data_IF_287375143822
#
_entry.id   IF_287375143822
#
_cell.length_a   1.000
_cell.length_b   1.000
_cell.length_c   1.000
_cell.angle_alpha   90.00
_cell.angle_beta   90.00
_cell.angle_gamma   90.00
#
_symmetry.space_group_name_H-M   'P 1'
#
loop_
_entity.id
_entity.type
_entity.pdbx_description
1 polymer ?
#
# COMPACT_ATOMS: atom_id res chain seq x y z
N UNK A 1 -1.80 11.18 2.07
CA UNK A 1 -0.95 11.24 0.51
C UNK A 1 -1.77 10.15 0.00
N UNK A 2 -2.50 10.27 -1.29
CA UNK A 2 -2.90 9.63 -1.94
C UNK A 2 -2.15 9.27 -3.91
N UNK A 3 -1.29 8.27 -4.04
CA UNK A 3 -0.79 8.38 -5.38
C UNK A 3 -1.32 7.45 -5.94
N UNK A 4 -1.52 7.47 -7.42
CA UNK A 4 -1.81 6.47 -8.44
C UNK A 4 -1.31 6.51 -9.46
N UNK A 5 -0.80 5.87 -10.05
CA UNK A 5 0.12 5.51 -11.20
C UNK A 5 0.37 6.58 -11.91
N UNK A 6 1.79 6.82 -11.55
CA UNK A 6 2.65 7.24 -12.02
C UNK A 6 4.36 6.74 -12.09
N UNK A 7 4.76 7.10 -13.44
CA UNK A 7 5.74 6.33 -14.51
C UNK A 7 6.75 7.62 -13.93
N UNK A 8 7.03 7.72 -12.70
CA UNK A 8 8.34 8.63 -12.49
C UNK A 8 10.14 7.87 -12.41
N UNK A 9 11.28 8.75 -13.21
CA UNK A 9 12.08 8.29 -12.61
C UNK A 9 11.97 8.21 -11.54
N UNK A 10 12.18 8.75 -10.80
CA UNK A 10 12.64 8.73 -8.90
C UNK A 10 12.07 9.25 -8.22
N UNK A 11 11.30 8.34 -6.70
CA UNK A 11 10.34 9.11 -5.98
C UNK A 11 8.73 9.26 -6.65
N UNK A 12 7.97 7.86 -7.29
CA UNK A 12 7.18 8.14 -8.25
C UNK A 12 5.76 8.05 -7.12
N UNK A 13 5.92 8.20 -5.81
CA UNK A 13 4.78 8.42 -4.48
C UNK A 13 5.18 9.93 -4.18
N UNK A 14 6.26 9.71 -3.38
CA UNK A 14 6.64 11.15 -2.54
C UNK A 14 8.09 11.32 -2.04
N UNK A 15 8.38 11.93 -1.77
CA UNK A 15 9.73 12.68 -0.71
C UNK A 15 9.07 13.71 0.15
N UNK A 16 10.26 13.08 1.70
CA UNK A 16 9.78 14.00 2.35
C UNK A 16 11.26 14.06 2.94
N UNK A 17 11.90 14.79 3.30
CA UNK A 17 13.47 14.93 3.32
C UNK A 17 13.58 16.05 4.22
N UNK A 18 15.14 15.74 4.53
CA UNK A 18 15.50 16.89 5.65
C UNK A 18 14.69 17.79 6.67
N UNK A 19 14.13 16.98 7.82
CA UNK A 19 13.24 17.89 8.63
C UNK A 19 14.15 17.99 9.72
N UNK A 20 13.52 19.46 10.77
CA UNK A 20 15.02 20.02 11.64
C UNK A 20 14.35 18.86 12.59
N UNK A 21 13.09 18.08 12.94
CA UNK A 21 12.86 17.54 14.09
C UNK A 21 11.90 16.31 13.09
N UNK A 22 11.83 15.23 14.29
CA UNK A 22 10.76 14.38 13.81
C UNK A 22 9.84 14.33 13.44
N UNK A 23 9.56 14.41 12.42
CA UNK A 23 7.94 14.07 12.00
C UNK A 23 6.96 13.19 12.38
N UNK A 24 5.89 13.65 12.44
CA UNK A 24 4.88 11.97 12.63
C UNK A 24 4.03 12.12 11.08
N UNK A 25 3.50 11.04 10.36
CA UNK A 25 2.59 10.78 9.89
C UNK A 25 1.66 9.62 10.04
N UNK A 26 0.71 10.08 10.59
CA UNK A 26 -0.53 9.19 10.72
C UNK A 26 -1.51 8.25 10.31
N UNK A 27 -1.40 8.56 8.65
CA UNK A 27 -2.13 7.62 7.75
C UNK A 27 -1.37 8.15 6.59
N UNK A 28 -0.67 7.28 5.66
CA UNK A 28 -0.72 7.22 4.29
C UNK A 28 -0.56 6.12 3.40
N UNK A 29 -0.64 6.16 2.15
CA UNK A 29 -0.71 5.10 1.22
C UNK A 29 -0.13 5.78 -0.47
N UNK A 30 0.61 4.30 -0.67
CA UNK A 30 1.48 4.81 -1.91
C UNK A 30 1.03 3.31 -2.74
N UNK A 31 0.21 3.46 -3.74
CA UNK A 31 -0.51 2.81 -4.40
C UNK A 31 0.38 2.19 -5.96
N UNK A 32 0.36 1.65 -6.55
CA UNK A 32 0.43 1.03 -8.12
C UNK A 32 1.16 2.39 -8.52
N UNK A 33 2.28 2.62 -8.32
CA UNK A 33 3.75 3.47 -8.34
C UNK A 33 4.49 2.74 -9.46
N UNK A 34 5.34 3.49 -10.39
CA UNK A 34 6.58 2.85 -11.05
C UNK A 34 7.71 3.73 -11.15
N UNK A 35 8.83 3.48 -10.12
CA UNK A 35 10.16 4.02 -10.42
C UNK A 35 10.97 3.23 -11.67
N UNK A 36 12.08 3.89 -12.44
CA UNK A 36 13.40 3.12 -12.58
C UNK A 36 14.42 3.80 -12.35
N UNK A 37 14.70 4.54 -11.25
CA UNK A 37 16.23 4.53 -10.76
C UNK A 37 15.91 5.04 -9.12
N UNK A 38 15.66 5.54 -8.28
CA UNK A 38 15.42 5.45 -7.10
C UNK A 38 13.91 5.35 -6.43
N UNK A 39 14.23 4.79 -5.19
CA UNK A 39 12.89 3.81 -4.95
C UNK A 39 11.85 4.64 -5.00
N UNK A 40 10.83 3.66 -5.31
CA UNK A 40 9.13 4.84 -5.29
C UNK A 40 8.81 5.70 -4.03
N UNK A 41 9.08 5.85 -2.81
CA UNK A 41 9.50 7.32 -2.36
C UNK A 41 10.35 7.06 -1.37
N UNK A 42 10.22 8.38 -0.39
CA UNK A 42 11.43 8.64 0.65
C UNK A 42 11.08 9.11 1.71
N UNK A 43 11.66 8.53 2.89
CA UNK A 43 11.21 9.38 4.07
C UNK A 43 12.33 9.37 5.33
N UNK A 44 12.94 10.68 5.45
CA UNK A 44 13.77 11.34 6.74
C UNK A 44 13.48 11.39 7.75
N UNK A 45 13.08 11.22 8.71
CA UNK A 45 13.14 11.16 10.19
C UNK A 45 11.71 11.38 10.19
N UNK A 46 11.13 10.15 9.83
CA UNK A 46 9.68 9.91 10.47
C UNK A 46 8.54 9.05 11.41
N UNK A 47 8.14 9.05 12.26
CA UNK A 47 7.30 8.37 12.46
C UNK A 47 5.63 8.03 11.57
N UNK A 48 6.01 6.84 11.24
CA UNK A 48 4.61 6.56 10.35
C UNK A 48 3.84 5.84 11.23
N UNK A 49 2.66 5.65 11.54
CA UNK A 49 1.92 5.84 12.34
C UNK A 49 1.18 4.35 11.84
N UNK A 50 0.43 4.23 10.70
CA UNK A 50 -0.54 3.63 9.61
C UNK A 50 0.19 3.88 8.18
N UNK A 51 0.55 3.23 7.75
CA UNK A 51 0.50 3.40 6.38
C UNK A 51 0.30 1.89 5.26
N UNK A 52 -0.20 2.27 3.63
CA UNK A 52 -0.14 0.88 3.30
C UNK A 52 0.49 1.27 1.65
N UNK A 53 1.55 0.37 1.35
CA UNK A 53 2.74 -0.01 0.41
C UNK A 53 2.36 -0.41 -0.39
N UNK A 54 1.13 -0.68 -1.45
CA UNK A 54 0.31 -1.46 -2.33
C UNK A 54 1.29 -1.82 -3.90
N UNK A 55 1.70 -2.74 -4.39
CA UNK A 55 1.70 -3.08 -5.84
C UNK A 55 2.74 -1.93 -6.17
N UNK A 56 3.50 -1.45 -5.49
CA UNK A 56 4.51 -0.55 -6.33
C UNK A 56 6.06 -1.46 -6.73
N UNK A 57 6.47 -0.77 -7.56
CA UNK A 57 7.33 -1.95 -8.23
C UNK A 57 8.66 -0.62 -8.70
N UNK A 58 9.78 -0.67 -8.24
CA UNK A 58 10.84 -0.52 -8.89
C UNK A 58 11.90 -1.28 -9.63
N UNK A 59 12.11 -1.24 -11.21
CA UNK A 59 12.69 -1.40 -11.61
C UNK A 59 14.44 -1.38 -12.13
N UNK A 60 14.59 -0.39 -11.18
CA UNK A 60 16.29 0.08 -11.51
C UNK A 60 17.24 -1.29 -10.42
N UNK A 61 18.55 -1.65 -10.81
CA UNK A 61 18.93 -2.76 -10.49
C UNK A 61 19.62 -2.26 -8.95
N UNK A 62 19.95 -1.48 -8.83
CA UNK A 62 20.68 -0.67 -7.45
C UNK A 62 19.83 -0.29 -6.31
N UNK A 63 18.20 -0.04 -6.51
CA UNK A 63 17.54 1.01 -5.40
C UNK A 63 16.52 -0.32 -4.79
N UNK A 64 16.06 0.38 -3.26
CA UNK A 64 14.76 -0.43 -3.15
C UNK A 64 13.66 0.31 -3.16
N UNK A 65 12.50 0.03 -2.92
CA UNK A 65 10.91 0.56 -3.45
C UNK A 65 10.88 1.46 -2.42
N UNK A 66 11.54 1.54 -1.24
CA UNK A 66 11.45 2.64 -0.34
C UNK A 66 12.62 3.13 0.46
N UNK A 67 12.96 4.43 0.31
CA UNK A 67 14.23 4.52 0.82
C UNK A 67 14.09 5.21 2.38
N UNK A 68 14.60 5.10 2.86
CA UNK A 68 15.06 5.95 4.34
C UNK A 68 16.38 6.46 4.84
N UNK A 69 16.13 7.50 5.09
CA UNK A 69 17.54 8.18 5.63
C UNK A 69 18.38 7.29 6.75
N UNK A 70 19.46 7.01 7.06
CA UNK A 70 20.05 6.45 7.68
C UNK A 70 18.99 5.87 9.42
N UNK A 71 18.68 4.83 9.03
CA UNK A 71 17.58 4.47 10.44
C UNK A 71 17.14 5.44 10.73
N UNK A 72 16.35 6.21 10.38
CA UNK A 72 15.65 7.30 10.90
C UNK A 72 14.29 7.24 10.90
N UNK A 73 13.60 6.29 10.42
CA UNK A 73 12.43 6.28 9.77
C UNK A 73 11.47 5.04 10.61
N UNK A 74 10.73 4.94 11.29
CA UNK A 74 9.60 3.96 12.15
C UNK A 74 8.74 3.95 11.51
N UNK A 75 8.14 2.71 11.24
CA UNK A 75 6.95 2.37 10.57
C UNK A 75 6.33 1.41 11.62
N UNK A 76 4.80 1.41 11.89
CA UNK A 76 4.13 1.18 12.99
C UNK A 76 2.26 0.80 11.84
N UNK A 77 1.77 -0.36 12.52
CA UNK A 77 0.57 -0.62 11.92
C UNK A 77 0.44 -0.57 10.29
N UNK A 78 1.59 -0.56 9.39
CA UNK A 78 2.00 -1.16 8.06
C UNK A 78 1.81 -1.93 7.23
N UNK A 79 0.78 -1.83 5.77
CA UNK A 79 1.11 -3.09 5.29
C UNK A 79 1.88 -2.73 4.08
N UNK A 80 2.60 -3.90 3.87
CA UNK A 80 3.44 -3.80 2.75
C UNK A 80 2.75 -5.23 1.63
N UNK A 81 1.60 -4.81 0.83
CA UNK A 81 1.59 -6.16 -0.34
C UNK A 81 1.80 -6.08 -1.80
N UNK A 82 2.36 -7.04 -2.63
CA UNK A 82 2.59 -7.05 -4.01
C UNK A 82 3.43 -6.24 -4.48
N UNK A 83 4.30 -5.75 -3.66
CA UNK A 83 5.71 -4.72 -3.78
C UNK A 83 6.68 -5.57 -4.83
N UNK A 84 7.48 -4.94 -5.89
CA UNK A 84 8.25 -6.02 -6.85
C UNK A 84 9.43 -4.65 -7.02
N UNK A 85 10.33 -5.48 -6.74
CA UNK A 85 11.74 -4.76 -7.05
C UNK A 85 13.10 -5.58 -6.52
N UNK A 86 13.89 -5.15 -6.16
CA UNK A 86 15.09 -5.51 -5.61
C UNK A 86 15.33 -6.15 -4.35
N UNK A 87 14.83 -4.98 -3.16
CA UNK A 87 14.18 -4.65 -2.32
C UNK A 87 13.14 -3.83 -1.82
N UNK A 88 12.99 -3.91 -0.40
CA UNK A 88 11.86 -3.45 -0.21
C UNK A 88 12.17 -2.27 0.41
N UNK A 89 13.37 -2.31 1.45
CA UNK A 89 13.98 -1.23 2.04
C UNK A 89 15.58 -1.14 1.54
N UNK A 90 15.87 0.36 1.15
CA UNK A 90 17.18 0.65 1.04
C UNK A 90 18.28 0.72 2.09
N UNK A 91 17.21 1.06 3.29
CA UNK A 91 18.04 0.97 4.85
C UNK A 91 17.24 0.54 5.48
N UNK A 92 17.85 -0.19 6.44
CA UNK A 92 16.80 -0.54 8.12
C UNK A 92 16.12 0.66 8.61
N UNK A 93 15.06 0.09 8.74
CA UNK A 93 14.13 0.91 9.19
C UNK A 93 14.51 1.15 10.60
N UNK A 94 14.43 2.41 11.42
CA UNK A 94 14.22 2.35 12.85
C UNK A 94 13.89 1.35 13.62
N UNK A 95 12.44 0.77 13.34
CA UNK A 95 11.57 0.35 14.15
C UNK A 95 10.93 0.12 12.94
N UNK A 96 10.27 -1.47 12.83
CA UNK A 96 8.98 -1.92 11.84
C UNK A 96 8.41 -2.96 12.91
N UNK A 97 6.94 -2.67 13.69
CA UNK A 97 6.42 -2.91 14.25
C UNK A 97 4.95 -2.82 14.03
N UNK A 98 4.13 -4.24 14.29
CA UNK A 98 2.58 -4.70 14.10
C UNK A 98 2.66 -4.53 12.62
N UNK A 99 3.44 -4.85 11.61
CA UNK A 99 3.24 -4.78 10.15
C UNK A 99 3.04 -6.01 9.72
N UNK A 100 2.14 -5.88 8.50
CA UNK A 100 1.80 -7.00 7.55
C UNK A 100 2.60 -7.15 6.53
N UNK A 101 3.51 -8.22 5.56
CA UNK A 101 3.81 -8.24 4.50
C UNK A 101 3.42 -9.57 3.96
N UNK A 102 2.81 -9.30 2.40
CA UNK A 102 2.34 -10.22 1.94
C UNK A 102 2.58 -10.11 0.30
N UNK A 103 2.68 -11.52 -0.17
CA UNK A 103 2.92 -11.47 -1.83
C UNK A 103 3.89 -10.00 -2.34
N UNK A 104 4.99 -9.84 -1.88
CA UNK A 104 5.96 -8.79 -2.19
C UNK A 104 6.89 -9.75 -3.17
N UNK A 105 7.20 -9.49 -4.02
CA UNK A 105 8.00 -10.22 -4.80
C UNK A 105 9.43 -9.24 -4.97
N UNK A 106 10.50 -9.67 -3.88
CA UNK A 106 11.53 -8.84 -3.71
C UNK A 106 13.12 -9.70 -3.28
N UNK A 107 13.97 -9.07 -3.81
CA UNK A 107 15.35 -10.34 -3.82
C UNK A 107 15.22 -10.37 -2.39
N UNK A 108 15.37 -9.29 -1.32
CA UNK A 108 15.90 -9.15 0.27
C UNK A 108 14.80 -8.03 0.68
N UNK A 109 14.85 -8.18 1.85
CA UNK A 109 13.53 -7.08 2.62
C UNK A 109 14.35 -5.62 2.49
N UNK A 110 16.00 -5.52 2.89
CA UNK A 110 16.61 -4.45 3.38
C UNK A 110 18.26 -4.88 2.47
N UNK A 111 18.42 -3.98 1.87
CA UNK A 111 19.67 -3.59 1.05
C UNK A 111 20.94 -3.69 1.67
N UNK A 112 21.65 -4.91 1.62
CA UNK A 112 22.89 -4.87 2.59
C UNK A 112 22.86 -5.41 3.74
N UNK A 113 21.50 -5.61 4.13
CA UNK A 113 21.16 -6.42 5.53
C UNK A 113 20.09 -7.69 5.74
N UNK A 114 20.51 -8.90 5.85
CA UNK A 114 19.78 -9.82 5.62
C UNK A 114 18.88 -9.99 6.81
N UNK A 115 18.29 -9.04 7.69
CA UNK A 115 17.73 -8.70 8.46
C UNK A 115 16.05 -9.12 7.62
N UNK A 116 15.12 -9.93 7.94
CA UNK A 116 13.94 -10.54 7.97
C UNK A 116 12.94 -9.64 9.55
N UNK A 117 12.09 -9.01 8.96
CA UNK A 117 10.52 -8.64 9.93
C UNK A 117 9.93 -9.59 9.98
N UNK A 118 9.25 -9.81 11.17
CA UNK A 118 8.50 -10.56 11.84
C UNK A 118 7.15 -9.91 11.31
N UNK A 119 6.41 -10.73 10.42
CA UNK A 119 4.87 -10.44 9.82
C UNK A 119 3.75 -10.85 10.41
N UNK A 120 2.90 -9.87 10.90
CA UNK A 120 1.71 -10.36 11.82
C UNK A 120 0.58 -10.88 10.95
N UNK A 121 -0.01 -11.44 11.70
CA UNK A 121 -1.57 -11.90 10.84
C UNK A 121 -1.72 -10.85 10.11
N UNK A 122 -3.08 -10.97 9.20
CA UNK A 122 -3.04 -10.13 8.29
C UNK A 122 -4.31 -9.59 9.28
N UNK A 123 -3.85 -8.57 10.19
CA UNK A 123 -4.36 -8.18 10.80
C UNK A 123 -5.76 -7.12 10.73
N UNK A 124 -7.15 -7.55 10.43
CA UNK A 124 -8.07 -7.18 11.38
C UNK A 124 -8.68 -5.51 10.87
N UNK A 125 -9.75 -5.28 10.39
CA UNK A 125 -10.80 -3.84 10.28
C UNK A 125 -10.46 -2.68 10.37
N UNK A 126 -8.84 -2.59 10.46
CA UNK A 126 -8.44 -1.32 10.36
C UNK A 126 -7.78 -0.50 9.61
N UNK A 127 -7.41 -1.92 8.89
CA UNK A 127 -7.17 -1.89 7.16
C UNK A 127 -8.51 -2.08 6.36
N UNK A 128 -9.43 -1.57 6.94
CA UNK A 128 -11.07 -1.32 6.27
C UNK A 128 -11.12 -0.66 5.14
N UNK A 129 -10.02 0.37 5.04
CA UNK A 129 -9.95 0.95 3.40
C UNK A 129 -9.79 -0.01 2.20
N UNK A 130 -8.62 -0.70 2.17
CA UNK A 130 -8.64 -2.09 1.30
C UNK A 130 -9.33 -3.70 1.57
N UNK A 131 -9.57 -3.56 2.29
CA UNK A 131 -10.63 -4.92 2.54
C UNK A 131 -11.21 -4.92 1.19
N UNK A 132 -11.30 -5.77 0.58
CA UNK A 132 -11.67 -6.22 -0.69
C UNK A 132 -12.77 -7.30 -0.27
N UNK A 133 -13.04 -7.69 1.00
CA UNK A 133 -13.89 -8.47 1.62
C UNK A 133 -15.42 -8.20 1.74
N UNK A 134 -15.70 -7.14 1.46
CA UNK A 134 -16.98 -6.63 1.34
C UNK A 134 -16.94 -5.74 -0.09
N UNK A 135 -16.25 -5.21 -0.93
CA UNK A 135 -16.17 -5.24 -2.45
C UNK A 135 -16.49 -5.74 -3.48
N UNK A 136 -17.44 -5.39 -3.93
CA UNK A 136 -18.37 -6.29 -5.11
C UNK A 136 -17.15 -7.10 -6.62
N UNK A 137 -17.00 -8.04 -6.25
CA UNK A 137 -16.26 -8.71 -7.45
C UNK A 137 -16.40 -8.33 -8.70
N UNK A 138 -17.47 -7.63 -8.96
CA UNK A 138 -17.44 -7.06 -10.39
C UNK A 138 -16.23 -6.65 -11.09
N UNK A 139 -15.21 -6.17 -10.13
CA UNK A 139 -15.08 -5.36 -10.90
C UNK A 139 -13.27 -6.04 -10.86
N UNK A 140 -13.03 -7.01 -11.20
CA UNK A 140 -12.01 -7.57 -10.50
C UNK A 140 -11.30 -8.78 -11.80
N UNK A 141 -12.22 -8.49 -12.39
CA UNK A 141 -11.57 -9.22 -14.21
C UNK A 141 -11.03 -8.75 -15.05
N UNK A 142 -9.68 -8.67 -15.30
CA UNK A 142 -8.82 -8.67 -16.30
C UNK A 142 -7.55 -9.87 -16.24
N UNK A 143 -7.24 -10.75 -17.24
CA UNK A 143 -6.61 -11.94 -17.19
C UNK A 143 -4.98 -11.81 -17.60
N UNK A 144 -4.53 -13.01 -18.08
CA UNK A 144 -4.08 -14.02 -16.66
C UNK A 144 -2.36 -14.36 -16.71
N UNK A 145 -1.59 -15.47 -16.62
CA UNK A 145 -2.74 -16.73 -15.69
C UNK A 145 -1.71 -17.79 -14.29
N UNK A 146 -2.96 -17.37 -13.28
CA UNK A 146 -2.32 -18.55 -12.31
C UNK A 146 -3.47 -18.79 -11.23
N UNK A 147 -4.65 -18.64 -11.25
CA UNK A 147 -5.63 -19.15 -10.26
C UNK A 147 -7.02 -19.92 -11.09
N UNK A 148 -6.77 -21.39 -11.20
CA UNK A 148 -7.59 -22.26 -11.99
C UNK A 148 -8.46 -22.87 -10.89
N UNK A 149 -8.79 -22.49 -9.83
CA UNK A 149 -9.08 -22.99 -8.87
C UNK A 149 -10.63 -23.13 -8.30
N UNK A 150 -11.20 -21.84 -8.96
CA UNK A 150 -12.42 -21.36 -8.93
C UNK A 150 -13.42 -20.83 -10.03
N UNK A 151 -12.91 -21.84 -11.00
CA UNK A 151 -13.80 -21.58 -12.37
C UNK A 151 -15.37 -22.49 -12.24
N UNK A 152 -16.10 -22.08 -11.81
CA UNK A 152 -17.48 -22.40 -12.34
C UNK A 152 -18.52 -21.24 -12.75
N UNK A 153 -18.42 -21.01 -13.76
CA UNK A 153 -19.59 -19.61 -14.58
C UNK A 153 -19.42 -18.10 -14.19
N UNK A 154 -18.49 -17.67 -14.90
CA UNK A 154 -19.75 -17.02 -15.90
C UNK A 154 -18.75 -16.21 -16.66
N UNK A 155 -18.63 -16.35 -18.27
CA UNK A 155 -17.88 -15.72 -18.92
C UNK A 155 -18.90 -14.55 -19.88
N UNK A 156 -18.62 -13.20 -18.69
CA UNK A 156 -19.42 -12.16 -19.54
C UNK A 156 -18.12 -10.66 -19.71
N UNK A 157 -18.00 -10.52 -21.06
CA UNK A 157 -17.02 -9.24 -21.21
C UNK A 157 -17.73 -7.95 -20.18
N UNK A 158 -16.68 -7.66 -19.24
CA UNK A 158 -17.45 -6.31 -18.80
C UNK A 158 -16.68 -5.05 -19.67
N UNK A 159 -16.95 -4.18 -20.00
CA UNK A 159 -16.76 -2.43 -20.55
C UNK A 159 -16.63 -2.17 -18.71
N UNK A 160 -15.82 -1.27 -18.44
CA UNK A 160 -15.99 -0.14 -17.28
C UNK A 160 -17.02 0.37 -17.08
N UNK A 161 -17.89 -0.35 -16.01
CA UNK A 161 -19.01 -0.04 -15.46
C UNK A 161 -18.62 0.73 -14.16
N UNK A 162 -19.47 1.90 -13.89
CA UNK A 162 -19.75 2.84 -13.01
C UNK A 162 -19.64 1.80 -11.64
N UNK A 163 -19.08 2.79 -10.32
CA UNK A 163 -19.81 2.16 -8.76
C UNK A 163 -21.01 2.77 -9.08
N UNK A 164 -22.19 1.45 -8.52
CA UNK A 164 -23.39 2.31 -8.22
C UNK A 164 -23.46 2.50 -6.74
N UNK A 165 -24.62 3.24 -6.47
CA UNK A 165 -25.22 3.90 -5.14
C UNK A 165 -25.26 2.27 -3.87
N UNK A 166 -25.53 1.42 -4.70
CA UNK A 166 -25.53 0.69 -3.39
C UNK A 166 -24.33 -0.31 -3.21
N UNK A 167 -23.80 -0.52 -4.03
CA UNK A 167 -22.53 -0.77 -3.38
C UNK A 167 -21.25 0.08 -2.91
N UNK A 168 -21.52 1.64 -3.21
CA UNK A 168 -20.97 2.30 -2.29
C UNK A 168 -21.82 2.21 -0.64
N UNK A 169 -23.20 2.11 -0.99
CA UNK A 169 -24.30 2.21 0.18
C UNK A 169 -23.20 0.64 1.36
N UNK A 170 -23.18 -0.29 0.32
CA UNK A 170 -22.53 -1.46 1.11
C UNK A 170 -21.18 -1.76 1.65
N UNK A 171 -20.11 -1.04 0.54
CA UNK A 171 -18.52 -0.96 1.45
C UNK A 171 -19.07 0.46 2.92
N UNK A 172 -19.70 1.31 2.72
CA UNK A 172 -20.01 2.18 3.58
C UNK A 172 -20.36 1.53 5.03
N UNK A 173 -21.28 0.72 5.05
CA UNK A 173 -22.15 0.17 6.14
C UNK A 173 -21.03 -1.42 6.53
N UNK A 174 -20.42 -1.67 5.47
CA UNK A 174 -19.78 -3.02 6.03
C UNK A 174 -18.25 -2.81 6.10
N UNK A 175 -17.41 -2.12 5.36
CA UNK A 175 -16.23 -2.28 5.49
C UNK A 175 -15.70 -0.83 6.15
N UNK A 176 -16.69 0.30 6.29
CA UNK A 176 -16.36 1.59 7.22
C UNK A 176 -17.33 1.57 8.59
N UNK A 177 -18.15 0.15 8.42
CA UNK A 177 -19.14 0.38 9.75
C UNK A 177 -19.85 1.61 10.06
N UNK A 178 -20.14 2.70 9.22
CA UNK A 178 -20.75 4.18 9.21
C UNK A 178 -21.77 4.13 8.07
N UNK A 179 -22.73 4.93 8.39
CA UNK A 179 -23.68 5.25 7.59
C UNK A 179 -23.17 5.87 6.62
N UNK A 180 -24.08 5.79 5.05
CA UNK A 180 -23.74 6.76 4.10
C UNK A 180 -23.81 8.28 4.73
N UNK A 181 -24.83 9.17 5.02
CA UNK A 181 -25.00 10.05 5.75
C UNK A 181 -23.33 10.67 6.68
N UNK A 182 -23.58 9.61 7.49
CA UNK A 182 -22.27 10.08 8.20
C UNK A 182 -20.77 10.04 7.35
N UNK A 183 -21.01 8.88 6.17
CA UNK A 183 -19.39 8.92 5.74
C UNK A 183 -19.29 10.52 4.88
N UNK A 184 -21.05 10.78 4.17
CA UNK A 184 -20.25 11.93 3.29
C UNK A 184 -20.13 13.54 4.02
N UNK A 185 -20.46 13.16 5.45
CA UNK A 185 -20.64 14.31 6.23
C UNK A 185 -19.05 14.64 7.14
N UNK A 186 -18.33 13.80 6.59
CA UNK A 186 -17.05 13.79 7.36
C UNK A 186 -16.12 14.77 7.11
N UNK A 187 -16.52 16.09 6.44
CA UNK A 187 -15.65 17.28 6.27
C UNK A 187 -16.24 18.14 7.68
N UNK A 188 -16.89 17.58 8.34
CA UNK A 188 -17.78 18.57 9.55
C UNK A 188 -17.28 18.28 11.05
N UNK A 189 -16.62 17.33 10.90
CA UNK A 189 -16.28 16.26 12.25
C UNK A 189 -14.87 16.32 12.68
N UNK A 190 -14.50 17.19 12.60
CA UNK A 190 -12.83 17.91 12.82
C UNK A 190 -12.79 18.73 13.70
#
# INVERSE_FOLDING_TARGET
>A
MNTSNHKITTYAAYVITDPTETGIINFTTASNTSSTEVGSLFNSRFNITKCNYLNNELTGSNNAIISCSSSSTTFLNCSFIGNKGNYLFDVKPNIVDNCYFNENNVTQTVRYNSVSFKSIQPFDFNISHYSTYYCPATYFYYNPPNLDKNKKDSRKKFKEDELDLKDINFIINKVYKTSFVEAVNFSTLT
#
